data_IF_005081783575
#
_entry.id   IF_005081783575
#
_cell.length_a   1.000
_cell.length_b   1.000
_cell.length_c   1.000
_cell.angle_alpha   90.00
_cell.angle_beta   90.00
_cell.angle_gamma   90.00
#
_symmetry.space_group_name_H-M   'P 1'
#
loop_
_entity.id
_entity.type
_entity.pdbx_description
1 polymer ?
#
# COMPACT_ATOMS: atom_id res chain seq x y z
N UNK A 1 -33.63 -36.24 -7.31
CA UNK A 1 -33.13 -34.61 -7.35
C UNK A 1 -31.32 -34.56 -7.06
N UNK A 2 -31.19 -35.37 -7.76
CA UNK A 2 -29.34 -36.22 -7.89
C UNK A 2 -28.77 -36.18 -9.08
N UNK A 3 -29.13 -35.41 -10.32
CA UNK A 3 -28.57 -35.32 -11.42
C UNK A 3 -27.62 -34.37 -11.76
N UNK A 4 -26.74 -34.63 -11.06
CA UNK A 4 -25.47 -33.63 -10.77
C UNK A 4 -24.25 -34.35 -11.23
N UNK A 5 -23.68 -33.68 -12.29
CA UNK A 5 -22.20 -34.91 -12.86
C UNK A 5 -21.19 -34.62 -11.97
N UNK A 6 -20.55 -35.93 -11.97
CA UNK A 6 -18.85 -35.77 -11.56
C UNK A 6 -18.31 -34.05 -11.56
N UNK A 7 -18.01 -33.14 -12.90
CA UNK A 7 -17.91 -32.32 -13.07
C UNK A 7 -18.37 -31.26 -11.93
N UNK A 8 -20.14 -31.21 -12.07
CA UNK A 8 -20.70 -30.42 -11.28
C UNK A 8 -20.40 -30.14 -9.57
N UNK A 9 -20.30 -31.87 -9.19
CA UNK A 9 -20.47 -31.95 -8.08
C UNK A 9 -18.67 -31.64 -7.21
N UNK A 10 -17.66 -31.31 -8.45
CA UNK A 10 -16.15 -30.58 -8.04
C UNK A 10 -16.60 -29.28 -7.92
N UNK A 11 -16.96 -28.58 -9.30
CA UNK A 11 -16.43 -27.30 -9.92
C UNK A 11 -16.98 -26.01 -8.80
N UNK A 12 -18.82 -26.53 -8.53
CA UNK A 12 -19.25 -25.82 -7.84
C UNK A 12 -19.42 -25.45 -6.64
N UNK A 13 -19.05 -26.73 -5.63
CA UNK A 13 -18.75 -26.81 -4.22
C UNK A 13 -17.26 -26.15 -3.97
N UNK A 14 -16.15 -26.07 -5.22
CA UNK A 14 -15.15 -25.21 -4.98
C UNK A 14 -14.80 -23.63 -4.94
N UNK A 15 -15.95 -23.50 -6.15
CA UNK A 15 -16.11 -22.25 -7.04
C UNK A 15 -16.84 -21.29 -5.55
N UNK A 16 -17.91 -22.03 -4.81
CA UNK A 16 -18.67 -21.58 -3.94
C UNK A 16 -17.85 -21.37 -2.92
N UNK A 17 -16.90 -22.34 -2.14
CA UNK A 17 -16.38 -22.32 -1.33
C UNK A 17 -15.22 -21.44 -1.34
N UNK A 18 -14.69 -20.77 -2.56
CA UNK A 18 -13.51 -20.60 -2.61
C UNK A 18 -13.79 -18.91 -2.50
N UNK A 19 -15.16 -18.29 -3.23
CA UNK A 19 -15.79 -17.19 -2.82
C UNK A 19 -16.15 -16.68 -1.36
N UNK A 20 -16.83 -17.61 -0.44
CA UNK A 20 -17.37 -17.22 1.01
C UNK A 20 -15.84 -17.02 1.41
N UNK A 21 -14.23 -17.91 1.00
CA UNK A 21 -13.39 -17.60 1.62
C UNK A 21 -12.68 -16.18 1.39
N UNK A 22 -12.82 -16.15 0.00
CA UNK A 22 -12.65 -14.56 -0.40
C UNK A 22 -13.10 -13.63 0.50
N UNK A 23 -14.34 -13.84 0.47
CA UNK A 23 -14.96 -12.33 0.92
C UNK A 23 -15.04 -12.23 2.86
N UNK A 24 -14.84 -13.58 3.52
CA UNK A 24 -14.93 -13.91 4.80
C UNK A 24 -13.12 -13.22 5.29
N UNK A 25 -12.58 -13.86 4.34
CA UNK A 25 -10.62 -12.97 4.72
C UNK A 25 -10.80 -11.90 4.23
N UNK A 26 -11.29 -11.24 3.18
CA UNK A 26 -11.53 -9.67 3.34
C UNK A 26 -12.07 -8.70 4.04
N UNK A 27 -13.33 -9.98 4.95
CA UNK A 27 -14.06 -8.76 5.90
C UNK A 27 -12.81 -8.94 6.93
N UNK A 28 -12.10 -9.80 7.24
CA UNK A 28 -11.37 -9.94 8.19
C UNK A 28 -10.60 -8.97 7.99
N UNK A 29 -10.05 -8.62 6.68
CA UNK A 29 -8.50 -7.37 6.76
C UNK A 29 -9.47 -6.10 6.14
N UNK A 30 -10.51 -5.79 6.22
CA UNK A 30 -10.74 -4.68 6.32
C UNK A 30 -11.44 -4.60 7.87
N UNK A 31 -11.83 -5.31 8.80
CA UNK A 31 -11.88 -5.38 10.11
C UNK A 31 -10.51 -5.07 10.83
N UNK A 32 -9.35 -5.32 9.94
CA UNK A 32 -8.03 -4.65 10.74
C UNK A 32 -7.19 -3.32 10.51
N UNK A 33 -8.31 -2.64 9.22
CA UNK A 33 -7.42 -1.09 9.14
C UNK A 33 -6.31 -0.60 10.04
N UNK A 34 -7.13 -0.38 10.71
CA UNK A 34 -6.14 0.28 12.06
C UNK A 34 -4.99 -0.09 12.56
N UNK A 35 -4.45 -1.10 12.11
CA UNK A 35 -3.66 -1.94 12.52
C UNK A 35 -2.33 -1.39 11.70
N UNK A 36 -1.25 -1.14 12.04
CA UNK A 36 -0.18 -0.85 11.30
C UNK A 36 0.19 -1.76 9.95
N UNK A 37 -0.26 -3.14 9.82
CA UNK A 37 0.29 -3.89 9.07
C UNK A 37 -0.63 -3.83 7.92
N UNK A 38 -2.20 -3.39 7.71
CA UNK A 38 -3.06 -2.99 6.92
C UNK A 38 -2.76 -2.27 6.36
N UNK A 39 -2.76 -0.73 7.55
CA UNK A 39 -2.97 1.04 7.60
C UNK A 39 -2.15 0.99 5.98
N UNK A 40 -1.17 0.83 5.57
CA UNK A 40 -0.21 1.06 4.57
C UNK A 40 -0.82 0.02 3.21
N UNK A 41 -1.40 -1.10 3.17
CA UNK A 41 -1.87 -1.25 2.29
C UNK A 41 -3.41 -1.36 1.52
N UNK A 42 -3.22 -0.58 1.34
CA UNK A 42 -4.32 0.27 0.52
C UNK A 42 -5.85 -0.46 0.33
N UNK A 43 -6.90 -0.37 1.43
CA UNK A 43 -7.65 -1.08 1.25
C UNK A 43 -8.94 -1.10 -0.25
N UNK A 44 -9.23 0.31 -0.47
CA UNK A 44 -9.88 0.29 -1.78
C UNK A 44 -9.12 -0.19 -3.07
N UNK A 45 -7.79 -1.16 -3.44
CA UNK A 45 -7.52 -1.31 -4.55
C UNK A 45 -7.49 -2.97 -4.05
N UNK A 46 -6.93 -3.28 -2.38
CA UNK A 46 -6.61 -4.64 -2.24
C UNK A 46 -8.45 -5.60 -2.76
N UNK A 47 -9.47 -4.69 -2.39
CA UNK A 47 -10.77 -5.19 -2.56
C UNK A 47 -10.97 -5.37 -4.24
N UNK A 48 -10.78 -4.14 -5.12
CA UNK A 48 -10.51 -4.14 -6.27
C UNK A 48 -10.11 -5.22 -6.83
N UNK A 49 -8.63 -5.87 -6.16
CA UNK A 49 -8.21 -7.25 -6.76
C UNK A 49 -8.77 -8.57 -6.09
N UNK A 50 -9.67 -8.27 -5.41
CA UNK A 50 -10.76 -9.54 -4.51
C UNK A 50 -11.86 -9.29 -5.42
N UNK A 51 -12.23 -8.44 -6.13
CA UNK A 51 -13.72 -8.37 -6.89
C UNK A 51 -13.14 -8.85 -8.12
N UNK A 52 -11.80 -8.22 -9.06
CA UNK A 52 -11.35 -8.90 -9.72
C UNK A 52 -11.16 -10.85 -10.04
N UNK A 53 -10.73 -11.08 -8.64
CA UNK A 53 -10.03 -12.38 -8.55
C UNK A 53 -11.36 -13.32 -8.37
N UNK A 54 -12.21 -13.21 -7.63
CA UNK A 54 -13.91 -13.37 -7.36
C UNK A 54 -14.70 -13.81 -9.17
N UNK A 55 -14.38 -12.55 -9.84
CA UNK A 55 -14.90 -12.67 -11.22
C UNK A 55 -14.52 -13.26 -12.39
N UNK A 56 -13.18 -13.57 -12.01
CA UNK A 56 -12.42 -14.33 -13.27
C UNK A 56 -12.07 -16.07 -12.48
N UNK A 57 -12.10 -16.39 -11.18
CA UNK A 57 -12.12 -17.41 -10.53
C UNK A 57 -13.65 -17.98 -10.92
N UNK A 58 -14.42 -17.29 -10.72
CA UNK A 58 -15.92 -17.79 -10.53
C UNK A 58 -16.51 -18.04 -12.37
N UNK A 59 -16.09 -17.42 -12.88
CA UNK A 59 -15.60 -17.51 -14.64
C UNK A 59 -15.37 -18.91 -15.21
N UNK A 60 -14.12 -19.06 -14.87
CA UNK A 60 -13.12 -20.14 -14.92
C UNK A 60 -13.75 -21.51 -14.35
N UNK A 61 -13.51 -21.06 -13.05
CA UNK A 61 -14.25 -22.75 -12.31
C UNK A 61 -15.66 -23.37 -12.47
N UNK A 62 -16.46 -22.18 -12.68
CA UNK A 62 -17.73 -22.39 -12.74
C UNK A 62 -18.41 -22.78 -13.92
N UNK A 63 -17.91 -22.19 -15.34
CA UNK A 63 -18.02 -22.63 -16.83
C UNK A 63 -18.04 -24.12 -16.81
N UNK A 64 -16.94 -24.80 -16.18
CA UNK A 64 -16.25 -25.97 -16.74
C UNK A 64 -17.15 -27.22 -16.23
N UNK A 65 -17.89 -27.10 -15.59
CA UNK A 65 -18.92 -27.74 -15.66
C UNK A 65 -20.53 -28.58 -16.55
N UNK A 66 -20.44 -27.15 -17.43
CA UNK A 66 -21.20 -26.53 -18.89
C UNK A 66 -20.36 -26.16 -19.63
N UNK A 67 -18.74 -26.68 -19.93
CA UNK A 67 -18.09 -26.37 -21.31
C UNK A 67 -18.92 -26.17 -22.42
N UNK A 68 -19.59 -26.93 -23.15
CA UNK A 68 -20.06 -27.23 -24.08
C UNK A 68 -21.26 -25.85 -24.43
N UNK A 69 -22.08 -25.63 -23.50
CA UNK A 69 -23.38 -25.06 -23.46
C UNK A 69 -23.12 -23.48 -22.94
N UNK A 70 -21.82 -23.62 -22.38
CA UNK A 70 -21.47 -21.56 -21.44
C UNK A 70 -21.67 -21.27 -23.01
N UNK A 71 -22.27 -19.58 -22.34
CA UNK A 71 -21.98 -19.05 -23.05
C UNK A 71 -21.23 -17.85 -23.52
N UNK A 72 -20.80 -18.05 -24.94
CA UNK A 72 -18.99 -17.17 -25.01
C UNK A 72 -19.10 -15.67 -24.66
N UNK A 73 -20.30 -15.08 -24.61
CA UNK A 73 -20.38 -13.67 -24.70
C UNK A 73 -19.77 -13.35 -23.00
N UNK A 74 -20.46 -14.01 -22.01
CA UNK A 74 -19.86 -14.10 -20.67
C UNK A 74 -18.35 -14.40 -20.34
N UNK A 75 -17.64 -14.99 -21.27
CA UNK A 75 -16.23 -15.46 -20.86
C UNK A 75 -15.36 -14.18 -21.47
N UNK A 76 -15.56 -13.36 -22.39
CA UNK A 76 -15.27 -12.35 -23.35
C UNK A 76 -15.14 -10.97 -21.86
N UNK A 77 -16.68 -10.65 -21.70
CA UNK A 77 -16.87 -9.52 -20.92
C UNK A 77 -16.70 -9.71 -19.60
N UNK A 78 -16.40 -11.34 -19.34
CA UNK A 78 -15.90 -11.40 -17.55
C UNK A 78 -14.36 -11.16 -17.18
N UNK A 79 -13.78 -11.91 -18.34
CA UNK A 79 -12.31 -11.54 -18.59
C UNK A 79 -12.04 -10.56 -18.89
N UNK A 80 -12.94 -9.75 -19.70
CA UNK A 80 -12.13 -8.07 -19.74
C UNK A 80 -12.33 -7.05 -19.12
N UNK A 81 -13.25 -7.67 -17.79
CA UNK A 81 -13.24 -6.62 -16.49
C UNK A 81 -12.74 -7.14 -15.39
N UNK A 82 -12.57 -8.40 -15.30
CA UNK A 82 -12.14 -8.71 -14.20
C UNK A 82 -10.25 -8.73 -14.34
N UNK A 83 -10.11 -9.25 -15.27
CA UNK A 83 -8.18 -9.41 -15.49
C UNK A 83 -7.53 -7.99 -15.55
N UNK A 84 -8.27 -7.38 -16.33
CA UNK A 84 -7.93 -5.78 -16.19
C UNK A 84 -7.33 -5.20 -14.43
N UNK A 85 -9.31 -5.38 -14.22
CA UNK A 85 -9.01 -4.67 -12.68
C UNK A 85 -8.35 -5.13 -11.71
N UNK A 86 -8.20 -6.33 -11.54
CA UNK A 86 -7.06 -7.12 -10.44
C UNK A 86 -5.30 -6.34 -11.03
N UNK A 87 -5.21 -6.79 -12.59
CA UNK A 87 -3.53 -6.22 -12.96
C UNK A 87 -3.64 -4.50 -13.13
N UNK A 88 -4.51 -3.84 -13.02
CA UNK A 88 -3.72 -2.26 -12.76
C UNK A 88 -4.41 -2.05 -10.97
N UNK A 89 -4.75 -2.90 -10.60
CA UNK A 89 -5.32 -2.86 -8.83
C UNK A 89 -4.17 -2.89 -8.31
N UNK A 90 -2.87 -4.17 -9.07
CA UNK A 90 -1.42 -4.18 -8.38
C UNK A 90 -1.07 -3.32 -9.12
N UNK A 91 -0.94 -2.74 -10.55
CA UNK A 91 -0.37 -1.93 -10.84
C UNK A 91 -0.31 -0.56 -9.95
N UNK A 92 -1.73 0.00 -9.36
CA UNK A 92 -2.01 0.97 -8.13
C UNK A 92 -1.47 0.49 -7.33
N UNK A 93 -1.11 -0.40 -6.65
CA UNK A 93 -0.61 -0.69 -5.49
C UNK A 93 0.86 -0.64 -5.45
N UNK A 94 1.51 -0.73 -6.32
CA UNK A 94 3.24 -0.19 -7.21
C UNK A 94 3.15 1.23 -6.91
N UNK A 95 2.46 1.62 -7.50
CA UNK A 95 2.49 3.70 -7.70
C UNK A 95 2.29 3.78 -6.74
N UNK A 96 1.01 3.65 -5.71
CA UNK A 96 0.81 4.17 -4.27
C UNK A 96 2.17 4.09 -3.25
N UNK A 97 3.12 2.73 -3.66
CA UNK A 97 4.34 2.35 -2.48
C UNK A 97 5.10 3.28 -2.68
N UNK A 98 5.22 3.31 -3.87
CA UNK A 98 6.74 4.62 -4.88
C UNK A 98 6.12 5.70 -3.99
N UNK A 99 5.23 6.02 -4.05
CA UNK A 99 5.10 7.44 -3.72
C UNK A 99 5.15 7.82 -2.39
N UNK A 100 4.45 6.87 -1.63
CA UNK A 100 4.53 7.08 -0.01
C UNK A 100 6.29 7.14 0.54
N UNK A 101 6.89 6.18 -0.29
CA UNK A 101 7.79 5.97 0.25
C UNK A 101 8.92 7.43 -0.25
N UNK A 102 9.09 7.92 -1.49
CA UNK A 102 9.35 9.11 -1.98
C UNK A 102 8.86 10.48 -1.70
N UNK A 103 7.54 10.29 -0.60
CA UNK A 103 7.25 11.39 -0.11
C UNK A 103 7.66 11.74 1.21
N UNK A 104 7.64 10.07 2.04
CA UNK A 104 8.30 10.22 3.08
C UNK A 104 9.65 10.42 3.39
N UNK A 105 10.66 10.25 2.11
CA UNK A 105 11.60 10.73 1.84
C UNK A 105 12.27 12.34 1.77
N UNK A 106 10.74 12.25 1.06
CA UNK A 106 11.15 14.53 1.09
C UNK A 106 11.05 14.83 2.48
N UNK A 107 9.83 14.35 3.11
CA UNK A 107 9.83 14.84 4.75
C UNK A 107 10.96 14.62 5.52
N UNK A 108 11.57 13.35 5.44
CA UNK A 108 12.79 13.27 5.89
C UNK A 108 13.87 14.26 5.25
N UNK A 109 14.54 14.93 4.20
CA UNK A 109 14.92 15.55 3.72
C UNK A 109 14.69 17.42 4.34
N UNK A 110 13.78 17.17 4.03
CA UNK A 110 12.91 19.22 4.77
C UNK A 110 13.16 19.03 6.04
N UNK A 111 12.36 18.18 6.62
CA UNK A 111 12.47 17.96 8.11
C UNK A 111 14.22 18.12 8.45
N UNK A 112 15.07 17.28 8.57
CA UNK A 112 16.93 17.46 8.55
C UNK A 112 17.23 18.95 7.92
N UNK A 113 16.58 19.60 6.90
CA UNK A 113 17.40 20.87 6.46
C UNK A 113 16.80 22.13 7.50
N UNK A 114 15.59 21.64 8.25
CA UNK A 114 14.89 22.67 9.18
C UNK A 114 15.72 23.06 10.26
N UNK A 115 16.52 22.14 10.74
CA UNK A 115 17.77 22.80 11.73
C UNK A 115 18.71 23.82 11.80
N UNK A 116 19.17 24.70 10.40
CA UNK A 116 19.49 25.61 10.26
C UNK A 116 18.70 26.79 10.26
N UNK A 117 17.27 26.77 10.96
CA UNK A 117 16.56 27.98 11.21
C UNK A 117 17.10 28.82 12.10
N UNK A 118 17.99 28.58 12.64
CA UNK A 118 18.10 29.80 14.04
C UNK A 118 19.55 29.43 14.21
N UNK A 119 20.86 30.25 13.21
CA UNK A 119 22.05 30.90 13.03
C UNK A 119 21.97 31.64 13.87
N UNK A 120 22.83 31.52 15.29
CA UNK A 120 22.57 32.33 16.66
C UNK A 120 24.20 33.65 15.57
N UNK A 121 24.89 33.32 15.08
CA UNK A 121 26.04 33.90 14.59
C UNK A 121 25.75 35.37 13.28
N UNK A 122 24.69 35.04 13.18
CA UNK A 122 24.24 36.64 12.68
C UNK A 122 23.80 37.48 12.68
N UNK A 123 24.06 39.20 13.26
CA UNK A 123 23.66 40.11 13.84
C UNK A 123 21.88 40.45 13.48
N UNK A 124 21.51 39.53 12.25
CA UNK A 124 20.13 39.52 11.69
C UNK A 124 19.56 38.60 11.44
N UNK A 125 18.34 38.37 12.11
CA UNK A 125 18.05 36.98 11.76
C UNK A 125 17.44 37.12 10.28
N UNK A 126 17.59 36.07 9.61
CA UNK A 126 17.65 35.87 7.89
C UNK A 126 16.79 34.68 8.49
N UNK A 127 15.36 35.04 7.59
CA UNK A 127 14.99 33.50 7.19
C UNK A 127 15.13 32.97 6.23
N UNK A 128 16.13 31.87 6.68
CA UNK A 128 16.55 30.96 5.09
C UNK A 128 15.72 29.72 4.86
N UNK A 129 14.57 29.73 4.54
CA UNK A 129 14.31 28.65 3.57
C UNK A 129 13.80 27.78 4.02
N UNK A 130 11.36 27.79 4.74
CA UNK A 130 10.90 26.96 5.16
C UNK A 130 11.01 25.61 4.95
N UNK A 131 10.91 24.65 6.24
CA UNK A 131 10.10 23.67 5.57
C UNK A 131 9.71 23.26 4.66
N UNK A 132 8.66 23.90 4.62
CA UNK A 132 7.93 24.12 3.66
C UNK A 132 7.95 24.62 1.96
N UNK A 133 9.16 25.36 1.66
CA UNK A 133 10.16 25.73 0.79
C UNK A 133 10.90 24.34 0.23
N UNK A 134 11.34 23.68 0.95
CA UNK A 134 12.03 22.40 0.63
C UNK A 134 11.21 21.69 -0.03
N UNK A 135 9.94 21.68 0.46
CA UNK A 135 9.19 20.64 0.22
C UNK A 135 8.24 21.08 -1.48
N UNK A 136 8.13 22.56 -1.46
CA UNK A 136 7.44 22.99 -3.00
C UNK A 136 8.41 22.92 -3.82
N UNK A 137 9.40 22.49 -3.50
CA UNK A 137 10.75 22.55 -4.83
C UNK A 137 10.83 20.55 -4.92
N UNK A 138 10.14 20.17 -4.35
CA UNK A 138 9.86 18.40 -4.73
C UNK A 138 9.14 18.16 -5.32
N UNK A 139 9.11 17.30 -6.68
CA UNK A 139 8.60 16.77 -7.72
C UNK A 139 7.51 15.90 -7.26
N UNK A 140 7.59 15.27 -6.04
CA UNK A 140 6.93 13.99 -5.61
C UNK A 140 5.44 15.03 -4.67
N UNK A 141 5.95 16.29 -4.01
CA UNK A 141 4.83 16.45 -3.24
C UNK A 141 4.30 17.65 -4.27
N UNK A 142 4.57 18.45 -5.23
CA UNK A 142 4.05 19.21 -6.10
C UNK A 142 2.64 18.45 -7.00
N UNK A 143 3.25 17.67 -7.07
CA UNK A 143 2.45 16.82 -7.54
C UNK A 143 1.47 15.65 -6.67
N UNK A 144 1.25 15.59 -5.36
CA UNK A 144 1.02 14.62 -4.62
C UNK A 144 -0.48 14.09 -4.89
N UNK A 145 -1.26 15.30 -5.11
CA UNK A 145 -2.41 14.74 -5.54
C UNK A 145 -2.85 13.54 -6.46
N UNK A 146 -1.99 13.27 -7.83
CA UNK A 146 -2.07 12.39 -8.76
C UNK A 146 -1.85 11.18 -7.81
N UNK A 147 -1.24 11.12 -6.58
CA UNK A 147 -0.79 9.85 -6.47
C UNK A 147 -1.65 8.83 -5.24
N UNK A 148 -2.81 9.97 -5.06
CA UNK A 148 -3.77 9.34 -3.68
C UNK A 148 -4.79 8.25 -4.93
N UNK A 149 -5.48 7.74 -3.44
CA UNK A 149 -5.96 6.50 -4.08
C UNK A 149 -7.45 6.56 -4.82
N UNK A 150 -7.85 7.92 -4.39
CA UNK A 150 -8.69 8.40 -5.72
C UNK A 150 -8.83 8.49 -7.28
N UNK A 151 -7.55 9.40 -6.93
CA UNK A 151 -6.51 9.76 -8.38
C UNK A 151 -6.47 8.04 -9.15
N UNK A 152 -5.78 7.08 -8.57
CA UNK A 152 -5.38 5.74 -8.79
C UNK A 152 -6.78 4.73 -9.25
N UNK A 153 -7.63 5.50 -8.62
CA UNK A 153 -8.87 4.56 -8.78
C UNK A 153 -9.63 5.52 -10.09
N UNK A 154 -9.16 6.23 -10.11
CA UNK A 154 -10.12 7.12 -11.52
C UNK A 154 -9.09 6.57 -12.61
N UNK A 155 -8.26 6.43 -12.82
CA UNK A 155 -6.99 5.68 -13.75
C UNK A 155 -7.71 4.44 -13.82
N UNK A 156 -7.68 3.76 -13.12
CA UNK A 156 -8.48 2.14 -13.12
C UNK A 156 -9.89 2.33 -13.54
N UNK A 157 -10.65 3.03 -13.39
CA UNK A 157 -12.06 2.98 -14.04
C UNK A 157 -12.04 3.60 -15.80
N UNK A 158 -10.84 4.66 -15.99
CA UNK A 158 -10.67 5.07 -17.12
C UNK A 158 -10.22 3.52 -17.75
N UNK A 159 -9.36 3.13 -17.59
CA UNK A 159 -8.37 1.71 -18.20
C UNK A 159 -9.76 0.23 -18.09
N UNK A 160 -10.61 0.40 -17.14
CA UNK A 160 -11.95 -0.57 -17.44
C UNK A 160 -12.88 0.13 -18.56
N UNK A 161 -13.01 1.64 -18.42
CA UNK A 161 -14.07 2.29 -19.37
C UNK A 161 -13.86 2.18 -21.05
N UNK A 162 -11.68 2.18 -21.22
CA UNK A 162 -11.81 1.84 -22.43
C UNK A 162 -11.68 0.40 -22.64
N UNK A 163 -11.59 -0.52 -21.67
CA UNK A 163 -11.20 -1.92 -22.05
C UNK A 163 -12.59 -2.41 -22.36
N UNK A 164 -13.67 -2.15 -21.62
CA UNK A 164 -15.23 -2.32 -21.94
C UNK A 164 -15.37 -1.65 -23.23
N UNK A 165 -15.57 -0.74 -23.93
CA UNK A 165 -15.23 0.06 -25.13
C UNK A 165 -14.95 -1.18 -26.18
N UNK A 166 -13.25 -1.42 -26.30
CA UNK A 166 -12.96 -2.66 -26.89
C UNK A 166 -13.70 -3.76 -26.69
N UNK A 167 -14.06 -4.27 -26.43
CA UNK A 167 -15.06 -5.38 -25.94
C UNK A 167 -16.34 -5.28 -27.01
N UNK A 168 -16.95 -4.41 -26.84
CA UNK A 168 -18.51 -3.62 -27.21
C UNK A 168 -18.32 -3.59 -28.73
N UNK A 169 -16.87 -3.18 -29.09
CA UNK A 169 -16.64 -2.86 -30.38
C UNK A 169 -16.30 -4.45 -31.02
N UNK A 170 -15.44 -5.38 -30.23
CA UNK A 170 -15.39 -6.80 -30.61
C UNK A 170 -16.81 -7.49 -31.06
N UNK A 171 -17.53 -7.24 -30.15
CA UNK A 171 -19.25 -7.82 -30.13
C UNK A 171 -19.69 -7.26 -30.97
N UNK A 172 -19.69 -6.11 -31.34
CA UNK A 172 -20.33 -5.72 -32.37
C UNK A 172 -20.17 -5.96 -33.66
N UNK A 173 -18.67 -6.71 -34.27
CA UNK A 173 -17.95 -7.10 -35.46
C UNK A 173 -18.16 -8.47 -35.74
N UNK A 174 -18.08 -9.32 -34.07
CA UNK A 174 -18.11 -10.68 -34.47
C UNK A 174 -19.89 -11.15 -34.18
N UNK A 175 -20.29 -12.13 -34.95
CA UNK A 175 -21.26 -13.23 -35.00
C UNK A 175 -21.49 -13.81 -33.91
N UNK A 176 -20.16 -14.72 -33.50
CA UNK A 176 -20.08 -15.97 -32.32
C UNK A 176 -20.25 -15.32 -30.86
N UNK A 177 -20.13 -13.97 -30.70
CA UNK A 177 -20.38 -13.31 -29.71
C UNK A 177 -21.49 -12.46 -29.04
N UNK A 178 -21.95 -12.31 -30.16
CA UNK A 178 -23.24 -11.55 -30.08
C UNK A 178 -24.17 -12.37 -28.98
N UNK A 179 -25.17 -11.44 -28.26
CA UNK A 179 -26.32 -11.44 -27.43
C UNK A 179 -27.49 -12.45 -28.26
N UNK A 180 -27.95 -11.84 -29.38
CA UNK A 180 -29.04 -11.66 -30.01
C UNK A 180 -28.68 -11.27 -31.34
N UNK A 181 -29.04 -12.40 -32.29
CA UNK A 181 -29.76 -13.49 -32.34
C UNK A 181 -28.98 -14.65 -32.79
N UNK A 182 -27.66 -14.83 -32.66
CA UNK A 182 -26.87 -16.20 -32.96
C UNK A 182 -25.62 -15.99 -31.62
N UNK A 183 -25.88 -16.65 -30.59
CA UNK A 183 -24.88 -16.86 -30.04
C UNK A 183 -24.09 -18.30 -29.47
N UNK A 184 -22.52 -18.39 -29.91
CA UNK A 184 -21.95 -19.67 -29.91
C UNK A 184 -21.91 -20.18 -28.56
N UNK A 185 -21.77 -21.52 -28.06
CA UNK A 185 -22.14 -22.18 -27.43
C UNK A 185 -20.48 -22.90 -27.44
N UNK A 186 -19.94 -22.95 -26.00
CA UNK A 186 -18.32 -24.17 -25.96
C UNK A 186 -17.42 -22.98 -26.95
N UNK A 187 -16.23 -23.91 -26.77
CA UNK A 187 -15.07 -23.88 -27.27
C UNK A 187 -14.64 -21.73 -27.67
N UNK A 188 -15.38 -21.88 -26.07
CA UNK A 188 -15.22 -19.89 -26.18
C UNK A 188 -14.11 -19.01 -25.78
N UNK A 189 -12.61 -20.01 -25.91
CA UNK A 189 -11.46 -18.90 -25.07
C UNK A 189 -10.90 -18.81 -26.58
N UNK A 190 -10.70 -19.35 -27.55
CA UNK A 190 -9.99 -19.54 -28.96
C UNK A 190 -10.74 -18.43 -29.92
N UNK A 191 -10.07 -17.55 -30.51
CA UNK A 191 -10.75 -16.44 -30.80
C UNK A 191 -9.75 -15.23 -31.20
N UNK A 192 -9.90 -14.47 -32.56
CA UNK A 192 -9.26 -12.91 -32.14
C UNK A 192 -10.04 -12.35 -31.24
N UNK A 193 -11.29 -12.20 -30.57
CA UNK A 193 -11.77 -12.00 -29.98
C UNK A 193 -11.32 -11.17 -28.66
N UNK A 194 -10.45 -12.38 -28.16
CA UNK A 194 -9.73 -12.03 -26.99
C UNK A 194 -8.29 -10.87 -26.84
N UNK A 195 -8.05 -11.03 -28.52
CA UNK A 195 -6.79 -10.16 -28.27
C UNK A 195 -6.71 -8.45 -28.33
N UNK A 196 -7.55 -8.18 -27.85
CA UNK A 196 -7.79 -6.73 -27.28
C UNK A 196 -7.28 -7.42 -25.36
N UNK A 197 -7.87 -7.84 -25.30
CA UNK A 197 -7.85 -8.43 -23.26
C UNK A 197 -6.23 -9.30 -23.26
N UNK A 198 -5.58 -9.81 -23.89
CA UNK A 198 -4.44 -10.16 -24.09
C UNK A 198 -3.16 -9.13 -24.74
N UNK A 199 -3.28 -8.12 -25.22
CA UNK A 199 -2.81 -6.92 -25.64
C UNK A 199 -2.83 -6.13 -24.57
N UNK A 200 -3.90 -5.95 -23.67
CA UNK A 200 -3.62 -4.86 -22.56
C UNK A 200 -3.57 -5.41 -21.27
N UNK A 201 -3.47 -6.67 -21.24
CA UNK A 201 -2.65 -7.59 -20.31
C UNK A 201 -1.27 -7.48 -20.29
N UNK A 202 -1.03 -8.20 -21.49
CA UNK A 202 0.82 -8.14 -21.98
C UNK A 202 0.92 -6.69 -21.47
N UNK A 203 0.44 -5.62 -21.73
CA UNK A 203 0.52 -4.36 -21.59
C UNK A 203 0.85 -3.74 -20.10
N UNK A 204 0.13 -4.25 -19.36
CA UNK A 204 0.12 -3.56 -18.25
C UNK A 204 1.29 -5.20 -17.30
N UNK A 205 1.98 -6.39 -17.70
CA UNK A 205 2.63 -7.44 -17.49
C UNK A 205 3.87 -7.02 -17.78
N UNK A 206 4.42 -6.10 -19.00
CA UNK A 206 5.54 -5.86 -19.46
C UNK A 206 6.09 -4.64 -19.94
N UNK A 207 4.96 -4.02 -19.83
CA UNK A 207 5.42 -2.55 -19.60
C UNK A 207 5.59 -1.57 -18.12
N UNK A 208 3.81 -1.66 -17.86
CA UNK A 208 3.16 -0.99 -16.73
C UNK A 208 4.33 -1.67 -15.37
N UNK A 209 4.04 -2.64 -15.44
CA UNK A 209 4.31 -2.99 -14.07
C UNK A 209 5.97 -3.18 -13.28
N UNK A 210 6.60 -3.65 -14.61
CA UNK A 210 8.22 -3.30 -14.99
C UNK A 210 8.43 -1.96 -14.81
N UNK A 211 7.91 -0.91 -15.23
CA UNK A 211 8.12 0.54 -14.98
C UNK A 211 7.81 0.67 -13.49
N UNK A 212 6.99 0.50 -13.00
CA UNK A 212 6.66 0.55 -11.34
C UNK A 212 8.07 0.21 -10.83
N UNK A 213 8.50 -1.02 -10.72
CA UNK A 213 9.31 -1.91 -10.41
C UNK A 213 10.52 -1.27 -10.41
N UNK A 214 11.01 -0.56 -11.72
CA UNK A 214 12.17 -0.06 -11.44
C UNK A 214 12.47 1.28 -10.81
N UNK A 215 11.19 1.93 -10.84
CA UNK A 215 10.63 2.98 -9.64
C UNK A 215 11.36 2.53 -8.24
N UNK A 216 10.60 1.66 -8.15
CA UNK A 216 11.19 0.97 -6.75
C UNK A 216 12.32 0.47 -6.37
N UNK A 217 13.32 1.13 -7.17
CA UNK A 217 14.55 -0.15 -6.92
C UNK A 217 14.87 0.48 -6.10
N UNK A 218 15.79 -0.29 -5.00
CA UNK A 218 16.53 0.62 -3.66
C UNK A 218 15.24 0.76 -2.91
N UNK A 219 14.27 1.32 -3.08
CA UNK A 219 13.33 0.92 -1.82
C UNK A 219 13.23 -0.32 -0.70
N UNK A 220 12.89 -0.39 0.12
CA UNK A 220 12.46 -1.33 1.33
C UNK A 220 11.92 -0.96 3.03
N UNK A 221 10.46 -1.33 2.36
CA UNK A 221 10.02 -1.33 3.69
C UNK A 221 9.96 -1.96 4.29
N UNK A 222 9.30 -1.02 5.65
CA UNK A 222 9.61 -2.21 7.13
C UNK A 222 8.29 -3.76 6.93
N UNK A 223 7.19 -3.18 6.09
CA UNK A 223 5.79 -3.84 6.07
C UNK A 223 5.63 -5.23 5.22
N UNK A 224 6.92 -5.25 4.51
CA UNK A 224 7.05 -6.29 3.24
C UNK A 224 5.99 -5.97 2.18
N UNK A 225 5.72 -5.00 2.29
CA UNK A 225 4.53 -4.38 0.59
C UNK A 225 5.36 -4.69 -0.49
N UNK A 226 6.57 -4.08 -0.92
CA UNK A 226 7.16 -4.09 -1.69
C UNK A 226 7.06 -5.89 -2.21
N UNK A 227 7.80 -7.04 -1.31
CA UNK A 227 8.13 -8.51 -1.46
C UNK A 227 7.07 -9.02 -1.93
N UNK A 228 5.44 -8.83 -1.60
CA UNK A 228 4.25 -9.38 -1.61
C UNK A 228 4.03 -8.99 -3.30
N UNK A 229 4.14 -7.36 -3.54
CA UNK A 229 3.67 -7.41 -4.81
C UNK A 229 4.85 -7.67 -5.97
N UNK A 230 5.90 -7.70 -5.69
CA UNK A 230 6.58 -8.70 -6.39
C UNK A 230 6.19 -10.16 -6.70
N UNK A 231 5.87 -10.90 -5.77
CA UNK A 231 5.51 -12.14 -5.46
C UNK A 231 4.33 -12.08 -6.69
N UNK A 232 3.15 -10.97 -6.25
CA UNK A 232 1.81 -11.18 -7.21
C UNK A 232 2.12 -10.90 -8.32
N UNK A 233 3.49 -10.09 -8.68
CA UNK A 233 4.15 -10.03 -10.10
C UNK A 233 4.37 -10.86 -10.83
N UNK A 234 5.30 -11.72 -10.12
CA UNK A 234 6.25 -12.95 -10.57
C UNK A 234 5.10 -13.84 -10.76
N UNK A 235 4.18 -14.36 -9.84
CA UNK A 235 3.25 -15.25 -9.80
C UNK A 235 2.43 -14.96 -11.29
N UNK A 236 1.98 -14.01 -11.54
CA UNK A 236 0.99 -13.14 -12.60
C UNK A 236 1.89 -13.64 -14.00
N UNK A 237 3.31 -13.25 -14.21
CA UNK A 237 4.33 -13.54 -15.25
C UNK A 237 3.98 -14.85 -15.74
N UNK A 238 4.47 -15.72 -14.38
CA UNK A 238 4.54 -17.15 -14.51
C UNK A 238 3.20 -17.84 -15.10
N UNK A 239 1.70 -17.41 -14.45
CA UNK A 239 0.63 -17.79 -15.23
C UNK A 239 0.26 -17.01 -16.57
N UNK A 240 0.66 -16.02 -16.88
CA UNK A 240 0.19 -15.60 -18.11
C UNK A 240 1.36 -16.59 -19.16
N UNK A 241 2.37 -17.07 -18.98
CA UNK A 241 3.24 -17.57 -19.80
C UNK A 241 3.09 -19.51 -19.80
N UNK A 242 2.48 -19.69 -19.09
CA UNK A 242 1.92 -21.29 -18.65
C UNK A 242 0.56 -20.85 -19.38
N UNK A 243 -0.42 -19.95 -19.51
CA UNK A 243 -1.43 -19.55 -20.66
C UNK A 243 -1.37 -19.56 -21.77
N UNK A 244 -0.18 -19.40 -21.61
CA UNK A 244 0.08 -19.28 -23.21
C UNK A 244 0.63 -19.96 -23.62
N UNK A 245 1.60 -21.01 -23.33
CA UNK A 245 2.21 -22.18 -23.59
C UNK A 245 1.36 -23.52 -23.94
N UNK A 246 0.82 -23.86 -22.58
CA UNK A 246 -0.54 -24.44 -22.72
C UNK A 246 -1.69 -24.27 -24.08
N UNK A 247 -1.67 -22.54 -24.05
CA UNK A 247 -2.77 -22.53 -25.59
C UNK A 247 -2.10 -23.06 -26.72
N UNK A 248 -1.03 -22.81 -26.94
CA UNK A 248 -0.04 -22.74 -28.03
C UNK A 248 0.28 -23.69 -28.42
N UNK A 249 0.90 -24.66 -27.33
CA UNK A 249 1.59 -26.21 -27.95
C UNK A 249 0.88 -27.26 -28.10
N UNK A 250 0.37 -27.69 -29.41
CA UNK A 250 -0.65 -29.09 -29.68
C UNK A 250 -0.37 -29.96 -28.49
N UNK A 251 0.98 -30.35 -28.64
CA UNK A 251 1.44 -31.32 -27.55
C UNK A 251 0.50 -31.54 -26.54
N UNK A 252 0.33 -30.53 -25.73
CA UNK A 252 -0.39 -30.26 -24.69
C UNK A 252 -1.86 -30.71 -24.35
N UNK A 253 -2.21 -31.07 -25.79
CA UNK A 253 -3.99 -30.73 -25.91
C UNK A 253 -4.31 -32.31 -24.78
N UNK A 254 -4.07 -33.28 -24.51
CA UNK A 254 -4.12 -34.31 -23.61
C UNK A 254 -4.53 -33.65 -22.10
N UNK A 255 -3.16 -33.19 -21.92
CA UNK A 255 -3.23 -32.48 -20.61
C UNK A 255 -4.29 -31.03 -20.38
N UNK A 256 -4.55 -30.39 -21.29
CA UNK A 256 -5.17 -29.27 -21.46
C UNK A 256 -6.65 -30.03 -21.19
N UNK A 257 -7.29 -31.28 -21.66
CA UNK A 257 -8.76 -31.76 -21.55
C UNK A 257 -8.92 -32.17 -19.77
N UNK A 258 -7.98 -32.33 -19.25
CA UNK A 258 -7.91 -32.61 -17.35
C UNK A 258 -7.54 -31.21 -16.97
N UNK A 259 -6.43 -30.08 -17.46
CA UNK A 259 -6.18 -29.22 -16.85
C UNK A 259 -6.57 -27.89 -17.69
N UNK A 260 -7.72 -27.14 -18.06
CA UNK A 260 -7.40 -25.88 -18.98
C UNK A 260 -6.59 -25.20 -19.18
N UNK A 261 -6.24 -24.33 -20.10
CA UNK A 261 -5.04 -23.16 -19.76
C UNK A 261 -5.24 -21.99 -18.86
N UNK A 262 -6.50 -21.96 -18.71
CA UNK A 262 -7.33 -20.66 -17.55
C UNK A 262 -7.16 -20.93 -16.59
N UNK A 263 -7.14 -22.53 -16.05
CA UNK A 263 -6.98 -22.67 -14.24
C UNK A 263 -5.50 -21.93 -14.17
N UNK A 264 -4.37 -21.64 -14.89
CA UNK A 264 -3.04 -21.43 -14.28
C UNK A 264 -3.09 -19.55 -14.06
N UNK A 265 -3.91 -19.08 -14.24
CA UNK A 265 -4.58 -18.02 -14.00
C UNK A 265 -5.35 -17.93 -12.47
N UNK A 266 -6.35 -19.34 -12.51
CA UNK A 266 -7.11 -19.41 -11.00
C UNK A 266 -6.60 -19.76 -10.26
N UNK A 267 -4.47 -20.97 -10.60
CA UNK A 267 -4.28 -20.85 -9.35
C UNK A 267 -3.56 -19.92 -8.86
N UNK A 268 -2.61 -18.71 -9.93
CA UNK A 268 -1.85 -17.57 -9.40
C UNK A 268 -3.06 -16.88 -8.70
N UNK A 269 -4.22 -16.29 -8.82
CA UNK A 269 -5.23 -15.36 -8.29
C UNK A 269 -5.26 -16.30 -6.70
N UNK A 270 -5.36 -17.37 -6.59
CA UNK A 270 -5.93 -17.87 -5.06
C UNK A 270 -4.64 -17.69 -4.58
N UNK A 271 -3.42 -18.14 -4.88
CA UNK A 271 -2.46 -18.11 -4.31
C UNK A 271 -1.67 -17.09 -3.43
N UNK A 272 -1.99 -15.48 -4.67
CA UNK A 272 -2.29 -13.78 -4.67
C UNK A 272 -2.95 -14.02 -3.75
N UNK A 273 -3.76 -14.39 -3.23
CA UNK A 273 -5.22 -13.73 -2.38
C UNK A 273 -4.77 -14.35 -0.78
N UNK A 274 -3.77 -15.91 -0.77
CA UNK A 274 -3.33 -15.72 0.53
C UNK A 274 -2.40 -14.70 0.77
N UNK A 275 -1.33 -14.77 -0.04
CA UNK A 275 -0.10 -13.53 0.49
C UNK A 275 -0.87 -12.09 0.31
N UNK A 276 -1.60 -11.58 -0.31
CA UNK A 276 -1.86 -10.15 -0.07
C UNK A 276 -3.07 -9.74 0.69
N UNK A 277 -3.85 -10.82 1.04
CA UNK A 277 -5.02 -10.52 1.95
C UNK A 277 -5.30 -11.42 3.44
N UNK A 278 -4.95 -12.66 3.32
CA UNK A 278 -4.65 -13.71 4.33
C UNK A 278 -3.49 -13.26 5.50
N UNK A 279 -2.63 -13.73 4.50
CA UNK A 279 -1.00 -13.05 5.50
C UNK A 279 -0.70 -11.73 6.10
N UNK A 280 -1.42 -10.49 5.56
CA UNK A 280 -1.14 -9.49 6.33
C UNK A 280 -2.43 -9.39 7.64
N UNK A 281 -3.45 -10.07 7.23
CA UNK A 281 -4.93 -10.07 8.06
C UNK A 281 -4.68 -11.29 9.67
N UNK A 282 -3.90 -12.46 9.22
CA UNK A 282 -3.48 -13.02 10.19
C UNK A 282 -2.10 -12.48 10.99
N UNK A 283 -1.17 -11.62 10.11
CA UNK A 283 -0.27 -11.20 11.17
C UNK A 283 -0.85 -9.30 12.06
N UNK A 284 -2.16 -8.89 11.43
CA UNK A 284 -2.78 -8.21 12.18
C UNK A 284 -3.27 -8.66 13.24
N UNK A 285 -3.72 -9.93 13.08
CA UNK A 285 -4.55 -10.55 14.56
C UNK A 285 -3.43 -10.97 15.56
N UNK A 286 -2.33 -11.82 14.62
CA UNK A 286 -1.41 -12.15 15.91
C UNK A 286 -0.59 -11.17 16.38
N UNK A 287 -0.52 -9.78 15.28
CA UNK A 287 0.14 -8.94 16.54
C UNK A 287 -0.38 -8.04 17.52
N UNK A 288 -2.02 -8.51 17.63
CA UNK A 288 -2.71 -7.92 18.71
C UNK A 288 -2.36 -8.72 19.59
N UNK A 289 -2.18 -9.82 19.60
CA UNK A 289 -2.26 -11.49 20.54
C UNK A 289 -1.02 -11.59 21.51
N UNK A 290 0.63 -11.29 20.45
CA UNK A 290 1.40 -11.54 20.59
C UNK A 290 2.54 -10.50 20.67
N UNK A 291 2.56 -10.41 22.22
CA UNK A 291 3.49 -9.37 22.42
C UNK A 291 4.91 -9.63 22.16
N UNK A 292 5.60 -8.17 21.69
CA UNK A 292 6.89 -8.29 21.65
C UNK A 292 7.63 -8.89 22.45
N UNK A 293 8.43 -9.69 22.81
CA UNK A 293 9.13 -10.39 23.89
C UNK A 293 10.36 -9.63 23.24
N UNK A 294 11.24 -8.43 24.56
CA UNK A 294 12.38 -8.03 24.20
C UNK A 294 12.96 -6.75 23.76
N UNK A 295 11.83 -5.65 24.25
CA UNK A 295 12.38 -4.47 23.99
C UNK A 295 11.80 -3.26 25.30
N UNK A 296 12.60 -2.99 25.93
CA UNK A 296 12.71 -2.44 27.44
C UNK A 296 12.33 -0.89 27.08
N UNK A 297 11.72 0.00 27.88
CA UNK A 297 11.55 1.28 27.75
C UNK A 297 13.02 1.80 27.85
N UNK A 298 13.66 1.21 28.72
CA UNK A 298 14.93 1.79 28.82
C UNK A 298 15.87 1.61 27.67
N UNK A 299 15.45 0.41 27.13
CA UNK A 299 16.75 0.16 25.44
C UNK A 299 16.11 1.31 24.35
N UNK A 300 14.73 1.78 24.46
CA UNK A 300 14.80 2.42 23.83
C UNK A 300 14.84 3.94 23.84
N UNK A 301 14.66 4.24 25.22
CA UNK A 301 15.47 5.53 26.04
C UNK A 301 16.88 5.54 25.45
N UNK A 302 17.85 4.84 25.88
CA UNK A 302 19.45 4.41 25.84
C UNK A 302 19.53 5.10 23.92
N UNK A 303 18.78 4.36 22.82
CA UNK A 303 18.90 4.56 22.05
C UNK A 303 18.49 5.75 21.09
N UNK A 304 17.49 6.63 21.74
CA UNK A 304 16.96 8.07 21.28
C UNK A 304 18.42 9.06 21.98
N UNK A 305 18.97 8.85 22.83
CA UNK A 305 19.71 9.37 24.23
C UNK A 305 21.58 9.51 22.79
N UNK A 306 21.38 8.52 22.07
CA UNK A 306 22.75 8.22 21.43
C UNK A 306 22.11 8.81 19.98
N UNK A 307 22.97 9.92 19.58
CA UNK A 307 22.82 10.68 18.26
C UNK A 307 23.10 9.81 17.10
N UNK A 308 23.65 8.79 17.20
CA UNK A 308 24.39 7.90 16.29
C UNK A 308 23.57 6.67 16.12
N UNK A 309 22.94 6.65 16.94
CA UNK A 309 21.58 5.19 17.11
C UNK A 309 20.04 5.94 16.31
N UNK A 310 20.27 7.07 16.99
CA UNK A 310 18.50 7.91 16.45
C UNK A 310 18.97 8.22 15.51
N UNK A 311 20.17 8.94 14.49
CA UNK A 311 19.90 9.10 13.22
C UNK A 311 19.46 7.65 12.46
N UNK A 312 20.27 6.46 12.99
CA UNK A 312 19.96 5.22 12.10
C UNK A 312 18.17 5.05 12.48
N UNK A 313 17.90 5.08 13.28
CA UNK A 313 16.55 4.95 14.03
C UNK A 313 15.45 6.26 13.30
N UNK A 314 15.92 7.40 12.39
CA UNK A 314 15.49 8.18 11.89
C UNK A 314 15.22 7.65 10.19
N UNK A 315 16.34 7.08 9.92
CA UNK A 315 16.46 6.58 8.51
C UNK A 315 15.28 5.44 8.33
N UNK A 316 15.41 4.61 9.26
CA UNK A 316 14.18 3.51 9.30
C UNK A 316 12.75 3.99 9.59
N UNK A 317 12.63 4.69 10.10
CA UNK A 317 10.89 5.38 9.88
C UNK A 317 10.76 6.14 8.53
N UNK A 318 11.26 6.24 7.85
CA UNK A 318 11.27 6.46 6.54
C UNK A 318 10.58 5.13 6.27
N UNK A 319 11.01 4.20 5.91
CA UNK A 319 11.01 2.78 5.48
C UNK A 319 9.64 2.60 6.12
N UNK A 320 9.28 2.86 7.59
CA UNK A 320 8.09 2.52 8.27
C UNK A 320 6.81 3.48 8.11
N UNK A 321 7.02 4.72 7.18
CA UNK A 321 6.33 5.71 6.69
C UNK A 321 5.20 6.42 8.01
N UNK A 322 6.61 6.90 9.10
CA UNK A 322 6.50 7.13 10.61
C UNK A 322 7.45 8.71 10.72
N UNK A 323 8.21 9.27 9.82
CA UNK A 323 8.93 10.23 10.19
C UNK A 323 8.75 11.02 10.55
N UNK A 324 7.36 11.49 10.61
CA UNK A 324 7.07 12.73 11.46
C UNK A 324 7.32 13.04 12.95
N UNK A 325 7.10 11.62 13.58
CA UNK A 325 7.13 11.29 15.00
C UNK A 325 8.95 11.54 15.42
N UNK A 326 9.45 10.68 14.41
CA UNK A 326 11.11 11.04 14.93
C UNK A 326 11.77 12.05 14.93
N UNK A 327 11.07 13.58 13.47
CA UNK A 327 11.68 14.63 13.83
C UNK A 327 11.09 15.43 14.50
N UNK A 328 9.79 15.63 14.79
CA UNK A 328 9.06 16.18 16.12
C UNK A 328 9.73 15.90 17.32
N UNK A 329 9.99 14.70 17.40
CA UNK A 329 10.89 14.02 19.09
C UNK A 329 12.06 14.79 19.27
N UNK A 330 13.15 14.54 18.30
CA UNK A 330 14.17 15.45 17.82
C UNK A 330 14.09 16.78 18.41
N UNK A 331 13.08 17.33 17.49
CA UNK A 331 12.59 19.16 17.71
C UNK A 331 12.21 19.47 19.13
N UNK A 332 11.99 18.82 19.70
CA UNK A 332 11.43 19.12 21.33
C UNK A 332 12.69 18.81 22.24
N UNK A 333 13.77 17.57 21.95
CA UNK A 333 14.43 17.61 22.49
C UNK A 333 15.44 18.56 22.33
N UNK A 334 15.78 18.92 21.09
CA UNK A 334 17.18 20.04 21.04
C UNK A 334 16.55 21.23 21.23
N UNK A 335 15.05 21.51 21.56
CA UNK A 335 14.46 22.72 22.19
C UNK A 335 14.78 23.06 23.67
N UNK A 336 14.08 21.85 24.23
CA UNK A 336 14.47 21.57 25.43
C UNK A 336 15.78 21.73 26.25
N UNK A 337 16.67 21.42 25.52
CA UNK A 337 18.40 21.22 25.40
C UNK A 337 18.65 22.64 25.65
N UNK A 338 18.54 23.90 24.45
CA UNK A 338 18.13 24.91 24.40
C UNK A 338 18.22 25.71 25.51
N UNK A 339 16.92 25.78 26.15
CA UNK A 339 16.00 25.93 26.89
C UNK A 339 16.36 25.52 28.60
N UNK A 340 17.13 24.55 28.76
CA UNK A 340 17.35 24.05 30.13
C UNK A 340 17.76 25.31 30.83
N UNK A 341 18.30 26.14 30.91
CA UNK A 341 18.48 27.28 31.67
C UNK A 341 17.37 28.24 31.48
N UNK A 342 16.47 28.23 31.11
CA UNK A 342 15.26 28.98 31.18
C UNK A 342 13.96 28.92 31.88
N UNK A 343 14.26 27.69 32.21
CA UNK A 343 12.87 26.82 33.22
C UNK A 343 12.78 28.08 34.52
N UNK A 344 12.34 28.96 34.55
CA UNK A 344 11.78 29.62 35.29
C UNK A 344 11.72 31.33 35.07
N UNK A 345 11.95 31.36 33.90
CA UNK A 345 11.95 33.07 33.50
C UNK A 345 10.62 33.52 33.50
N UNK A 346 10.65 34.44 33.87
CA UNK A 346 9.23 34.98 33.33
C UNK A 346 8.75 35.37 32.16
N UNK A 347 9.53 35.51 31.06
CA UNK A 347 9.15 35.72 29.80
C UNK A 347 10.16 34.93 28.77
N UNK A 348 9.80 34.06 27.74
CA UNK A 348 10.05 33.51 26.86
C UNK A 348 11.24 34.08 25.87
N UNK A 349 12.32 34.19 25.73
CA UNK A 349 12.91 34.93 24.56
C UNK A 349 11.95 34.67 23.25
N UNK A 350 12.17 35.89 22.76
CA UNK A 350 11.57 36.16 21.33
C UNK A 350 11.62 34.61 19.99
N UNK A 351 13.11 33.84 20.27
CA UNK A 351 13.28 32.98 19.45
C UNK A 351 12.95 31.82 20.10
N UNK A 352 12.66 31.43 21.04
CA UNK A 352 11.72 30.30 21.62
C UNK A 352 10.60 30.40 21.36
N UNK A 353 9.77 31.68 21.81
CA UNK A 353 8.28 31.68 20.54
C UNK A 353 7.90 31.85 19.43
N UNK A 354 9.50 32.30 18.55
CA UNK A 354 9.25 31.79 17.16
C UNK A 354 9.02 30.35 17.13
N UNK A 355 10.16 29.62 17.81
CA UNK A 355 10.31 28.07 17.31
C UNK A 355 9.32 27.62 17.69
N UNK A 356 8.68 27.60 18.85
CA UNK A 356 6.96 27.07 19.40
C UNK A 356 6.29 27.16 17.98
N UNK A 357 5.66 28.45 17.65
CA UNK A 357 5.00 29.00 16.82
C UNK A 357 5.42 27.97 15.41
N UNK A 358 6.91 27.44 14.95
CA UNK A 358 7.56 27.01 13.76
C UNK A 358 7.06 25.50 14.26
N UNK A 359 7.04 25.00 15.45
CA UNK A 359 6.86 23.23 15.93
C UNK A 359 5.32 23.04 15.40
N UNK A 360 4.54 24.43 16.45
CA UNK A 360 3.08 24.24 16.15
C UNK A 360 2.40 23.85 14.77
N UNK A 361 3.12 25.24 13.82
CA UNK A 361 2.32 25.15 12.58
C UNK A 361 2.91 23.71 11.43
N UNK A 362 4.18 23.46 12.07
CA UNK A 362 4.64 22.19 11.15
C UNK A 362 4.50 20.89 11.59
N UNK A 363 3.49 20.70 12.86
CA UNK A 363 3.46 19.75 12.95
C UNK A 363 1.96 18.84 14.18
N UNK A 364 1.38 20.30 14.29
CA UNK A 364 0.09 19.90 15.16
C UNK A 364 -0.78 21.38 14.19
N UNK A 365 -0.63 22.16 13.67
CA UNK A 365 -2.05 22.55 13.01
C UNK A 365 -2.59 21.23 11.57
N UNK A 366 -3.83 21.45 11.85
CA UNK A 366 -4.47 20.73 11.16
C UNK A 366 -3.84 20.80 9.57
N UNK A 367 -4.00 19.60 8.85
CA UNK A 367 -3.44 19.81 7.50
C UNK A 367 -2.17 20.26 7.18
N UNK A 368 -1.08 20.17 8.66
CA UNK A 368 0.14 20.16 8.24
C UNK A 368 0.82 19.02 7.74
N UNK A 369 2.16 19.63 6.90
CA UNK A 369 2.60 18.13 5.70
C UNK A 369 3.26 17.20 6.92
N UNK A 370 3.43 18.02 8.42
CA UNK A 370 3.96 16.88 9.40
C UNK A 370 3.18 16.49 10.29
N UNK A 371 1.65 16.85 10.30
CA UNK A 371 0.47 16.55 11.26
C UNK A 371 0.79 15.15 11.84
N UNK A 372 1.12 15.32 13.11
CA UNK A 372 1.26 14.03 13.98
C UNK A 372 0.09 13.65 14.15
N UNK A 373 -0.30 12.17 14.30
CA UNK A 373 -1.08 11.09 14.91
C UNK A 373 -1.61 11.32 16.33
N UNK A 374 -2.00 12.46 17.03
CA UNK A 374 -2.05 12.71 18.40
C UNK A 374 -3.75 12.38 18.34
N UNK A 375 -4.00 12.07 19.60
CA UNK A 375 -5.14 11.85 20.58
C UNK A 375 -5.66 13.47 20.29
N UNK A 376 -6.89 13.41 20.03
CA UNK A 376 -7.92 14.86 19.78
C UNK A 376 -7.90 15.67 21.08
N UNK A 377 -7.92 15.31 22.12
CA UNK A 377 -7.70 16.16 23.47
C UNK A 377 -6.30 16.55 23.54
N UNK A 378 -5.36 16.05 23.02
CA UNK A 378 -3.79 16.78 23.33
C UNK A 378 -3.53 18.22 21.86
N UNK A 379 -4.73 17.57 20.79
CA UNK A 379 -4.46 18.71 19.96
C UNK A 379 -5.47 19.84 20.18
N UNK A 380 -6.31 19.74 20.92
CA UNK A 380 -7.49 20.50 21.64
C UNK A 380 -6.64 21.47 22.86
N UNK A 381 -6.09 21.04 23.62
CA UNK A 381 -5.21 21.46 24.90
C UNK A 381 -4.35 22.20 23.80
N UNK A 382 -3.20 22.42 22.72
CA UNK A 382 -2.53 22.93 22.54
C UNK A 382 -2.86 23.88 21.92
N UNK A 383 -3.90 23.94 20.77
CA UNK A 383 -4.32 25.06 20.35
C UNK A 383 -5.07 26.14 20.84
N UNK A 384 -6.16 25.09 22.27
CA UNK A 384 -6.24 26.00 23.15
C UNK A 384 -5.59 27.71 23.97
N UNK A 385 -4.53 26.91 24.15
CA UNK A 385 -3.31 27.82 24.62
C UNK A 385 -2.51 27.99 23.67
N UNK A 386 -2.59 28.04 22.28
CA UNK A 386 -2.43 28.81 21.21
C UNK A 386 -3.26 29.94 21.24
N UNK A 387 -4.55 29.91 21.30
CA UNK A 387 -5.41 30.56 21.18
C UNK A 387 -5.59 31.79 22.33
N UNK A 388 -5.26 31.77 23.35
CA UNK A 388 -5.16 31.87 24.73
C UNK A 388 -4.18 32.94 24.82
N UNK A 389 -2.85 32.45 24.19
CA UNK A 389 -1.36 33.51 24.25
C UNK A 389 -1.09 32.99 25.27
N UNK A 390 -1.56 31.25 25.35
CA UNK A 390 -0.81 30.62 26.83
C UNK A 390 0.58 30.24 26.38
N UNK A 391 2.03 30.67 25.99
CA UNK A 391 2.97 29.87 25.57
C UNK A 391 4.09 29.74 26.26
N UNK A 392 4.15 28.39 26.79
CA UNK A 392 5.23 28.15 28.12
C UNK A 392 6.16 27.10 27.32
N UNK A 393 6.85 26.65 28.07
CA UNK A 393 8.18 25.78 27.47
C UNK A 393 7.42 24.09 27.52
N UNK A 394 6.37 23.85 28.08
CA UNK A 394 5.63 23.17 28.61
C UNK A 394 4.41 22.40 27.48
N UNK A 395 4.34 23.55 26.64
CA UNK A 395 2.88 23.31 25.59
C UNK A 395 3.16 21.95 24.77
N UNK A 396 4.01 21.49 24.44
CA UNK A 396 4.19 20.37 23.88
C UNK A 396 4.34 19.02 24.75
N UNK A 397 4.45 19.28 26.21
CA UNK A 397 4.94 17.77 26.69
C UNK A 397 3.77 16.47 27.03
N UNK A 398 2.68 17.10 26.87
CA UNK A 398 1.52 15.99 26.17
C UNK A 398 1.94 15.19 25.55
N UNK A 399 1.70 15.87 23.80
CA UNK A 399 2.65 15.65 22.67
C UNK A 399 3.61 14.98 22.54
N UNK A 400 4.67 15.10 23.29
CA UNK A 400 5.81 14.70 23.35
C UNK A 400 5.83 13.00 23.83
N UNK A 401 5.03 12.98 25.11
CA UNK A 401 4.85 11.46 26.01
C UNK A 401 4.04 10.77 24.75
N UNK A 402 2.55 11.49 24.07
CA UNK A 402 2.18 10.41 23.04
C UNK A 402 2.99 9.98 22.18
N UNK A 403 3.87 10.71 21.50
CA UNK A 403 5.02 10.71 20.46
C UNK A 403 5.73 9.41 20.45
N UNK A 404 6.34 9.66 21.89
CA UNK A 404 7.48 9.06 22.72
C UNK A 404 7.00 7.28 22.94
N UNK A 405 5.62 7.34 23.06
CA UNK A 405 4.80 6.22 23.15
C UNK A 405 4.30 5.27 21.96
N UNK A 406 4.33 6.55 20.81
CA UNK A 406 4.21 5.90 19.30
C UNK A 406 5.04 4.97 18.62
N UNK A 407 6.29 5.80 18.99
CA UNK A 407 7.54 5.07 18.85
C UNK A 407 8.41 4.02 19.14
N UNK A 408 7.62 4.20 20.79
CA UNK A 408 7.93 2.91 21.39
C UNK A 408 7.55 1.40 21.19
N UNK A 409 5.56 1.72 21.39
CA UNK A 409 4.98 0.57 20.99
C UNK A 409 5.13 0.07 19.56
N UNK A 410 5.21 1.40 18.33
CA UNK A 410 4.41 0.60 17.06
C UNK A 410 6.10 1.09 16.09
N UNK A 411 6.87 1.87 16.35
CA UNK A 411 8.29 1.49 15.12
C UNK A 411 9.31 1.00 15.30
N UNK A 412 9.81 1.22 17.09
CA UNK A 412 10.77 0.58 17.73
C UNK A 412 10.59 -1.01 17.58
N UNK A 413 9.90 -1.84 17.30
CA UNK A 413 9.56 -3.51 17.55
C UNK A 413 10.34 -3.93 16.11
N UNK A 414 9.41 -3.00 15.43
CA UNK A 414 10.08 -3.18 14.26
C UNK A 414 11.65 -2.96 13.57
N UNK A 415 11.99 -1.93 14.18
CA UNK A 415 13.54 -1.11 14.12
C UNK A 415 14.24 -2.46 14.32
N UNK A 416 14.39 -3.21 15.94
CA UNK A 416 15.28 -4.03 16.25
C UNK A 416 14.94 -5.10 15.99
N UNK A 417 13.63 -5.71 15.52
CA UNK A 417 13.66 -6.72 14.27
C UNK A 417 14.26 -7.31 13.19
N UNK A 418 14.45 -5.91 12.62
CA UNK A 418 15.12 -5.63 11.45
C UNK A 418 16.16 -5.92 11.83
N UNK A 419 17.45 -5.09 13.05
CA UNK A 419 18.51 -5.31 13.58
C UNK A 419 18.74 -6.56 13.71
N UNK A 420 18.13 -7.23 14.30
CA UNK A 420 18.22 -8.63 14.55
C UNK A 420 18.57 -9.72 13.27
N UNK A 421 17.48 -9.62 12.12
CA UNK A 421 17.89 -10.10 10.92
C UNK A 421 18.84 -9.72 9.99
N UNK A 422 19.63 -8.45 10.20
CA UNK A 422 20.46 -7.90 9.51
C UNK A 422 21.81 -8.46 10.14
N UNK A 423 21.77 -8.77 11.18
CA UNK A 423 22.98 -9.36 11.97
C UNK A 423 23.08 -11.31 11.86
N UNK A 424 21.82 -11.72 11.55
CA UNK A 424 21.74 -13.18 11.28
C UNK A 424 21.76 -13.29 9.78
N UNK A 425 21.37 -12.43 8.98
CA UNK A 425 22.02 -12.60 7.29
C UNK A 425 23.45 -12.42 7.37
N UNK A 426 23.74 -11.61 7.80
CA UNK A 426 25.58 -11.42 7.64
C UNK A 426 26.26 -12.63 8.22
N UNK A 427 26.11 -13.37 9.43
CA UNK A 427 26.60 -14.55 9.85
C UNK A 427 26.16 -16.37 9.28
N UNK A 428 25.46 -15.92 7.97
CA UNK A 428 25.33 -16.97 7.01
C UNK A 428 25.98 -16.87 5.91
#
# INVERSE_FOLDING_TARGET
MDNWTTSQKFYYPVTIGWNFFLISTTFLFISQYQSPAIRYRSITLSVFMVIGNSLVTTLYLGREPTYDSFPCFVNIWVSSIGMPLWLTSVAGRFMRLAFLYHFSQAKLVAGSSADHYVDLGSEKPTITSAPTMVLDENWYYKHREKFTTNYIVRLIIGALSFQMALTLLVQAFTTKFQITPTMALGNCLVGWEFIPVYLTSAFYVFVLCPLFITWLRGVDDAYGIKRELMADFTLGVIAFILYILFAALPSLRDVIKIFPAAHWSVVALMISHCFSIVLPAVNALRGGAGGSRSSSMASFESMVEDPQQFEVFKRFSLRDFSVENALFFERIQKLRHKTRELSGAAELPTWVILEINSIYNTFISADSEFELNLEASAVREIRRRFQSNDIRLDIFDRAFSEVRTLMFRYTYPRFVKMGQKSLAETMI
#
